data_IF_949302766527
#
_entry.id   IF_949302766527
#
_cell.length_a   1.000
_cell.length_b   1.000
_cell.length_c   1.000
_cell.angle_alpha   90.00
_cell.angle_beta   90.00
_cell.angle_gamma   90.00
#
_symmetry.space_group_name_H-M   'P 1'
#
loop_
_entity.id
_entity.type
_entity.pdbx_description
1 polymer ?
#
# COMPACT_ATOMS: atom_id res chain seq x y z
N UNK A 1 -4.96 27.44 -9.44
CA UNK A 1 -6.06 26.84 -10.41
C UNK A 1 -6.41 25.12 -11.04
N UNK A 2 -6.31 24.45 -10.05
CA UNK A 2 -6.95 23.19 -10.26
C UNK A 2 -8.04 23.38 -9.71
N UNK A 3 -8.46 24.03 -8.20
CA UNK A 3 -9.76 24.28 -7.76
C UNK A 3 -10.97 24.04 -8.22
N UNK A 4 -11.30 24.25 -9.47
CA UNK A 4 -12.53 24.23 -10.42
C UNK A 4 -12.86 22.67 -10.67
N UNK A 5 -11.43 22.00 -10.86
CA UNK A 5 -11.81 20.44 -11.52
C UNK A 5 -11.78 19.38 -10.32
N UNK A 6 -11.29 20.24 -9.03
CA UNK A 6 -11.37 19.46 -7.70
C UNK A 6 -12.93 19.52 -7.21
N UNK A 7 -13.57 20.71 -7.61
CA UNK A 7 -15.09 20.91 -7.02
C UNK A 7 -15.85 19.87 -8.15
N UNK A 8 -15.54 19.35 -9.25
CA UNK A 8 -16.72 19.30 -10.28
C UNK A 8 -16.24 18.23 -11.01
N UNK A 9 -15.17 17.60 -10.96
CA UNK A 9 -14.92 16.41 -11.85
C UNK A 9 -13.59 15.56 -11.56
N UNK A 10 -12.59 15.77 -10.48
CA UNK A 10 -11.33 15.42 -10.35
C UNK A 10 -11.84 14.87 -8.79
N UNK A 11 -10.94 13.88 -8.05
CA UNK A 11 -10.71 13.72 -6.85
C UNK A 11 -8.99 13.52 -6.40
N UNK A 12 -8.24 13.91 -5.86
CA UNK A 12 -7.18 13.77 -4.71
C UNK A 12 -7.01 13.18 -3.79
N UNK A 13 -5.69 12.17 -3.50
CA UNK A 13 -5.70 11.75 -2.39
C UNK A 13 -4.37 11.97 -1.94
N UNK A 14 -3.83 11.32 -0.51
CA UNK A 14 -2.70 11.57 0.23
C UNK A 14 -1.73 10.26 -0.35
N UNK A 15 -1.57 10.11 -1.76
CA UNK A 15 -0.54 9.79 -2.21
C UNK A 15 1.19 9.98 -2.07
N UNK A 16 2.41 9.44 -2.29
CA UNK A 16 3.39 9.64 -2.03
C UNK A 16 3.44 10.39 -0.89
N UNK A 17 3.20 9.58 -0.08
CA UNK A 17 3.99 10.84 1.46
C UNK A 17 3.04 11.87 1.60
N UNK A 18 2.11 12.46 0.55
CA UNK A 18 1.29 14.01 1.31
C UNK A 18 0.48 13.14 2.31
N UNK A 19 0.23 14.38 3.87
CA UNK A 19 -0.31 14.68 4.61
C UNK A 19 -2.32 15.34 4.19
N UNK A 20 -2.81 13.96 4.01
CA UNK A 20 -4.06 14.15 3.25
C UNK A 20 -5.08 14.90 4.33
N UNK A 21 -4.33 14.41 6.03
CA UNK A 21 -5.44 14.96 7.13
C UNK A 21 -4.83 16.70 7.32
N UNK A 22 -4.19 16.89 7.60
CA UNK A 22 -3.00 17.63 8.04
C UNK A 22 -3.21 19.09 7.20
N UNK A 23 -2.49 18.57 6.02
CA UNK A 23 -2.26 19.33 4.32
C UNK A 23 -3.30 19.54 3.46
N UNK A 24 -3.85 18.54 3.05
CA UNK A 24 -4.57 18.45 1.45
C UNK A 24 -5.98 18.77 2.19
N UNK A 25 -6.76 18.49 3.00
CA UNK A 25 -8.48 18.41 3.49
C UNK A 25 -7.87 20.32 3.72
N UNK A 26 -7.22 20.25 4.96
CA UNK A 26 -7.37 22.01 5.17
C UNK A 26 -6.92 22.64 3.68
N UNK A 27 -6.39 22.82 3.43
CA UNK A 27 -5.36 23.47 2.02
C UNK A 27 -6.56 23.40 0.67
N UNK A 28 -7.71 22.19 0.81
CA UNK A 28 -8.46 22.23 -0.41
C UNK A 28 -9.95 22.78 0.32
N UNK A 29 -10.00 22.92 1.52
CA UNK A 29 -11.09 23.25 2.46
C UNK A 29 -11.03 24.99 2.16
N UNK A 30 -9.69 25.75 2.31
CA UNK A 30 -9.86 27.03 2.43
C UNK A 30 -9.62 27.90 0.89
N UNK A 31 -9.80 26.84 0.33
CA UNK A 31 -9.98 27.33 -1.68
C UNK A 31 -11.52 26.77 -1.36
N UNK A 32 -12.31 26.21 -0.96
CA UNK A 32 -13.43 26.62 -1.14
C UNK A 32 -14.39 24.81 -1.42
N UNK A 33 -13.69 23.88 -1.47
CA UNK A 33 -13.62 22.60 -2.16
C UNK A 33 -13.35 21.96 -0.07
N UNK A 34 -14.53 21.45 -0.15
CA UNK A 34 -15.25 20.38 1.13
C UNK A 34 -14.42 19.49 1.32
N UNK A 35 -14.30 18.93 0.43
CA UNK A 35 -13.47 17.46 0.29
C UNK A 35 -12.57 17.41 -0.81
N UNK A 36 -11.01 17.03 -0.86
CA UNK A 36 -10.69 16.31 -1.85
C UNK A 36 -11.21 15.57 -3.06
N UNK A 37 -11.95 14.80 -2.61
CA UNK A 37 -12.66 14.11 -3.23
C UNK A 37 -14.13 14.57 -3.78
N UNK A 38 -14.55 15.52 -3.75
CA UNK A 38 -15.97 16.41 -3.59
C UNK A 38 -15.98 16.31 -5.45
N UNK A 39 -15.27 16.00 -6.09
CA UNK A 39 -15.51 16.43 -7.59
C UNK A 39 -15.78 15.16 -8.34
N UNK A 40 -15.39 14.00 -7.38
CA UNK A 40 -15.79 12.54 -7.39
C UNK A 40 -17.10 12.43 -7.29
N UNK A 41 -17.93 12.87 -6.13
CA UNK A 41 -19.13 12.79 -6.01
C UNK A 41 -20.05 13.42 -6.76
N UNK A 42 -19.35 14.90 -7.52
CA UNK A 42 -20.37 15.49 -8.18
C UNK A 42 -20.55 15.16 -9.65
N UNK A 43 -18.90 14.55 -10.45
CA UNK A 43 -18.81 14.66 -11.53
C UNK A 43 -19.83 13.46 -11.84
N UNK A 44 -19.28 12.18 -11.22
CA UNK A 44 -19.64 10.48 -11.43
C UNK A 44 -21.11 10.27 -10.69
N UNK A 45 -21.51 10.50 -9.38
CA UNK A 45 -22.67 10.12 -8.44
C UNK A 45 -23.82 11.13 -8.72
N UNK A 46 -23.45 12.32 -9.23
CA UNK A 46 -23.97 13.68 -8.88
C UNK A 46 -25.42 13.38 -8.24
N UNK A 47 -24.96 13.29 -6.92
CA UNK A 47 -26.22 13.43 -5.28
C UNK A 47 -26.90 14.86 -5.10
N UNK A 48 -27.69 14.75 -4.74
CA UNK A 48 -28.43 15.84 -4.19
C UNK A 48 -27.59 16.77 -3.34
N UNK A 49 -27.69 17.82 -3.11
CA UNK A 49 -26.82 18.67 -2.44
C UNK A 49 -26.81 17.99 -0.88
N UNK A 50 -28.13 17.64 -0.33
CA UNK A 50 -28.17 16.86 1.07
C UNK A 50 -27.60 15.74 0.84
N UNK A 51 -27.67 15.12 0.19
CA UNK A 51 -26.69 13.38 0.40
C UNK A 51 -25.12 13.84 -0.06
N UNK A 52 -25.00 14.35 -0.39
CA UNK A 52 -23.74 15.29 -0.80
C UNK A 52 -22.62 15.65 0.24
N UNK A 53 -23.09 16.59 1.10
CA UNK A 53 -22.75 16.73 2.55
C UNK A 53 -22.77 15.83 3.32
N UNK A 54 -23.73 14.40 3.41
CA UNK A 54 -23.38 13.67 4.64
C UNK A 54 -22.39 12.76 3.88
N UNK A 55 -22.75 12.52 2.61
CA UNK A 55 -21.32 11.92 2.26
C UNK A 55 -19.86 12.14 2.49
N UNK A 56 -19.57 13.45 2.15
CA UNK A 56 -18.35 13.99 2.55
C UNK A 56 -18.27 13.86 3.69
N UNK A 57 -18.56 13.94 4.91
CA UNK A 57 -18.54 13.67 6.45
C UNK A 57 -18.52 12.47 6.55
N UNK A 58 -19.23 11.14 5.89
CA UNK A 58 -18.83 10.17 6.22
C UNK A 58 -17.51 9.93 5.88
N UNK A 59 -16.57 10.03 4.65
CA UNK A 59 -14.98 10.39 3.96
C UNK A 59 -14.41 10.69 5.16
N UNK A 60 -14.96 12.53 5.52
CA UNK A 60 -13.75 12.78 6.91
C UNK A 60 -13.83 12.18 7.67
N UNK A 61 -15.10 11.52 8.02
CA UNK A 61 -14.53 10.60 9.36
C UNK A 61 -14.46 9.47 9.13
N UNK A 62 -14.48 8.61 8.29
CA UNK A 62 -13.94 7.73 7.88
C UNK A 62 -12.61 7.30 8.02
N UNK A 63 -11.78 8.22 6.78
CA UNK A 63 -10.40 8.13 6.64
C UNK A 63 -9.71 8.15 8.15
N UNK A 64 -10.22 8.85 9.35
CA UNK A 64 -9.78 9.34 10.04
C UNK A 64 -10.05 8.12 11.44
N UNK A 65 -11.04 7.44 10.85
CA UNK A 65 -10.93 6.36 11.94
C UNK A 65 -10.11 5.55 12.63
N UNK A 66 -9.75 5.30 13.73
CA UNK A 66 -8.69 4.61 14.22
C UNK A 66 -9.42 3.29 14.39
N UNK A 67 -8.18 2.32 14.01
CA UNK A 67 -8.59 0.63 14.29
C UNK A 67 -8.60 0.08 15.43
N UNK A 68 -9.42 -0.08 16.12
CA UNK A 68 -9.81 -0.79 17.68
C UNK A 68 -9.84 -2.11 17.28
N UNK A 69 -9.69 -2.93 16.21
CA UNK A 69 -9.14 -4.11 16.46
C UNK A 69 -8.05 -4.58 16.12
N UNK A 70 -7.40 -5.35 16.96
CA UNK A 70 -6.16 -6.10 17.23
C UNK A 70 -5.87 -6.82 15.59
N UNK A 71 -7.21 -7.90 14.68
CA UNK A 71 -6.96 -7.99 13.70
C UNK A 71 -6.82 -7.08 12.61
N UNK A 72 -7.13 -5.59 13.00
CA UNK A 72 -6.54 -4.56 11.61
C UNK A 72 -5.62 -3.70 11.69
N UNK A 73 -4.88 -4.51 12.74
CA UNK A 73 -3.80 -3.00 13.58
C UNK A 73 -2.82 -3.61 14.15
N UNK A 74 -1.29 -3.39 13.08
CA UNK A 74 -0.08 -3.66 14.26
C UNK A 74 0.05 -2.92 15.81
N UNK A 75 -0.98 -2.60 16.15
CA UNK A 75 -0.65 -1.81 17.48
C UNK A 75 -2.11 -1.13 17.37
N UNK A 76 -2.63 -0.98 18.64
CA UNK A 76 -3.66 -0.42 19.07
C UNK A 76 -3.18 0.67 19.79
N UNK A 77 -2.43 0.56 20.75
CA UNK A 77 -1.82 1.93 21.50
C UNK A 77 -1.06 2.85 20.22
N UNK A 78 -0.76 2.88 19.43
CA UNK A 78 -0.69 3.71 18.00
C UNK A 78 -1.71 4.44 17.08
N UNK A 79 -2.69 4.11 17.50
CA UNK A 79 -3.79 4.27 17.05
C UNK A 79 -3.96 5.03 15.81
N UNK A 80 -3.53 3.75 14.96
CA UNK A 80 -3.16 3.92 13.51
C UNK A 80 -4.66 4.43 13.13
N UNK A 81 -5.24 4.63 11.98
CA UNK A 81 -6.02 4.81 11.31
C UNK A 81 -6.22 4.60 9.97
N UNK A 82 -7.92 4.53 9.43
CA UNK A 82 -8.16 3.60 8.39
C UNK A 82 -7.06 3.76 6.95
N UNK A 83 -7.17 5.46 6.72
CA UNK A 83 -6.26 5.67 6.02
C UNK A 83 -4.63 5.32 5.84
N UNK A 84 -4.31 4.89 7.13
CA UNK A 84 -2.93 4.41 7.07
C UNK A 84 -2.96 2.68 6.58
N UNK A 85 -3.84 1.81 6.57
CA UNK A 85 -3.89 0.00 6.62
C UNK A 85 -4.99 -0.15 5.27
N UNK A 86 -5.77 0.93 4.96
CA UNK A 86 -6.94 0.22 3.89
C UNK A 86 -6.10 -0.07 2.56
N UNK A 87 -5.45 0.65 1.96
CA UNK A 87 -4.71 0.22 0.85
C UNK A 87 -3.94 -1.33 0.75
N UNK A 88 -3.36 -1.28 1.23
CA UNK A 88 -2.39 -2.61 1.94
C UNK A 88 -3.41 -3.93 2.13
N UNK A 89 -4.24 -3.52 3.11
CA UNK A 89 -5.34 -4.57 3.74
C UNK A 89 -5.86 -4.91 2.22
N UNK A 90 -6.49 -3.93 0.80
CA UNK A 90 -6.85 -4.30 0.01
C UNK A 90 -6.12 -4.92 -0.98
N UNK A 91 -4.87 -5.06 -1.33
CA UNK A 91 -3.55 -5.51 -1.71
C UNK A 91 -3.76 -7.15 -1.23
N UNK A 92 -3.57 -6.91 0.07
CA UNK A 92 -3.34 -8.22 0.53
C UNK A 92 -4.88 -9.82 0.31
N UNK A 93 -5.84 -8.70 0.33
CA UNK A 93 -7.59 -9.53 0.29
C UNK A 93 -7.77 -9.71 -0.96
N UNK A 94 -6.48 -8.52 -2.39
CA UNK A 94 -7.02 -9.52 -3.60
C UNK A 94 -6.01 -10.59 -4.00
N UNK A 95 -5.11 -10.71 -3.61
CA UNK A 95 -4.22 -11.75 -3.64
C UNK A 95 -4.53 -13.31 -2.52
N UNK A 96 -5.39 -12.71 -1.49
CA UNK A 96 -6.10 -14.05 -0.76
C UNK A 96 -7.13 -14.35 -1.69
N UNK A 97 -8.24 -13.45 -2.67
CA UNK A 97 -9.35 -13.75 -3.35
C UNK A 97 -8.61 -14.17 -4.82
N UNK A 98 -7.43 -14.15 -5.07
CA UNK A 98 -7.07 -15.20 -6.26
C UNK A 98 -6.41 -16.41 -6.50
N UNK A 99 -5.88 -16.90 -4.91
CA UNK A 99 -5.74 -18.41 -4.56
C UNK A 99 -7.25 -18.98 -4.14
N UNK A 100 -8.24 -17.81 -3.55
CA UNK A 100 -9.88 -18.73 -3.41
C UNK A 100 -10.41 -19.19 -4.92
N UNK A 101 -10.26 -17.98 -5.87
CA UNK A 101 -11.01 -18.41 -7.10
C UNK A 101 -10.29 -19.48 -7.77
N UNK A 102 -8.94 -19.82 -8.07
CA UNK A 102 -7.86 -20.33 -9.01
C UNK A 102 -7.24 -21.43 -8.31
N UNK A 103 -7.74 -21.60 -6.86
CA UNK A 103 -7.22 -22.96 -6.18
C UNK A 103 -5.67 -22.35 -5.59
N UNK A 104 -5.71 -22.94 -4.38
CA UNK A 104 -4.74 -22.84 -2.99
C UNK A 104 -4.67 -21.84 -2.11
N UNK A 105 -3.61 -21.81 -1.53
CA UNK A 105 -3.77 -20.30 -0.16
C UNK A 105 -2.28 -19.35 0.05
N UNK A 106 -2.58 -19.02 0.20
CA UNK A 106 -1.42 -18.00 0.87
C UNK A 106 -0.36 -19.04 1.91
N UNK A 107 -0.56 -19.59 2.87
CA UNK A 107 0.40 -20.42 3.50
C UNK A 107 1.78 -20.67 2.62
N UNK A 108 2.68 -20.28 3.46
CA UNK A 108 4.16 -20.47 2.93
C UNK A 108 4.09 -19.96 1.35
N UNK A 109 3.23 -19.35 1.10
CA UNK A 109 3.71 -18.63 -0.24
C UNK A 109 5.22 -17.44 -0.02
N UNK A 110 5.54 -16.93 -0.94
CA UNK A 110 6.66 -16.36 -0.69
C UNK A 110 6.46 -15.20 -1.52
N UNK A 111 6.83 -13.98 -0.72
CA UNK A 111 6.36 -12.87 -1.69
C UNK A 111 7.63 -11.55 -1.57
N UNK A 112 7.58 -10.97 -2.73
CA UNK A 112 8.64 -9.94 -2.72
C UNK A 112 8.18 -8.47 -2.71
N UNK A 113 7.78 -7.44 -1.77
CA UNK A 113 7.47 -6.82 -2.37
C UNK A 113 8.45 -5.39 -2.07
N UNK A 114 7.57 -4.27 -3.09
CA UNK A 114 8.69 -3.20 -3.35
C UNK A 114 8.07 -1.83 -3.21
N UNK A 115 8.52 -1.15 -2.58
CA UNK A 115 7.79 -0.10 -1.37
C UNK A 115 7.86 -0.28 -0.01
N UNK A 116 8.14 0.16 1.09
CA UNK A 116 7.91 0.38 2.45
C UNK A 116 7.08 1.05 2.81
N UNK A 117 6.41 2.24 2.06
CA UNK A 117 5.65 3.45 2.21
C UNK A 117 4.00 2.39 3.11
N UNK A 118 3.45 3.10 3.10
CA UNK A 118 1.84 2.71 3.85
C UNK A 118 1.52 1.89 3.30
N UNK A 119 1.36 1.91 2.00
CA UNK A 119 0.27 0.41 1.04
C UNK A 119 1.98 -0.68 1.36
N UNK A 120 2.65 -0.80 1.06
CA UNK A 120 3.99 -1.98 0.92
C UNK A 120 3.88 -2.87 2.28
N UNK A 121 3.98 -1.88 3.55
CA UNK A 121 4.26 -2.12 4.55
C UNK A 121 3.16 -3.01 5.30
N UNK A 122 2.24 -1.94 4.88
CA UNK A 122 0.34 -2.68 5.30
C UNK A 122 0.16 -3.91 4.38
N UNK A 123 0.31 -4.16 3.07
CA UNK A 123 -0.08 -5.45 2.28
C UNK A 123 0.88 -6.25 2.88
N UNK A 124 2.30 -6.34 3.20
CA UNK A 124 2.90 -7.04 4.06
C UNK A 124 2.99 -7.61 5.37
N UNK A 125 2.05 -6.62 6.12
CA UNK A 125 1.82 -6.81 7.57
C UNK A 125 0.45 -8.04 7.31
N UNK A 126 -0.22 -7.49 6.09
CA UNK A 126 -1.52 -8.25 6.46
C UNK A 126 -1.28 -9.68 5.93
N UNK A 127 -0.76 -10.12 4.32
CA UNK A 127 -0.31 -11.10 3.56
C UNK A 127 0.61 -11.87 4.91
N UNK A 128 1.34 -11.58 5.76
CA UNK A 128 2.34 -12.16 6.02
C UNK A 128 1.64 -13.17 7.58
N UNK A 129 0.35 -12.06 8.17
CA UNK A 129 -0.55 -12.25 8.57
C UNK A 129 -1.51 -13.65 8.67
N UNK A 130 -1.79 -13.90 7.48
CA UNK A 130 -2.29 -15.02 6.58
C UNK A 130 -1.61 -16.01 5.92
N UNK A 131 -0.19 -16.19 6.43
CA UNK A 131 1.06 -17.03 6.85
C UNK A 131 2.11 -17.16 6.06
N UNK A 132 1.47 -16.19 4.65
CA UNK A 132 2.75 -16.01 3.51
C UNK A 132 4.18 -15.56 4.15
N UNK A 133 5.38 -15.89 3.11
CA UNK A 133 6.67 -15.80 3.20
C UNK A 133 6.79 -14.17 3.02
N UNK A 134 7.45 -13.27 3.57
CA UNK A 134 8.38 -11.99 2.88
C UNK A 134 9.50 -12.76 2.85
N UNK A 135 9.97 -12.88 1.40
CA UNK A 135 11.91 -12.90 1.33
C UNK A 135 12.23 -12.02 0.89
N UNK A 136 11.78 -10.88 0.80
CA UNK A 136 12.40 -9.65 0.04
C UNK A 136 11.53 -8.45 -0.04
N UNK A 137 12.59 -7.53 0.30
CA UNK A 137 11.77 -6.07 0.68
C UNK A 137 12.52 -5.18 -0.21
N UNK A 138 12.54 -4.41 -1.02
CA UNK A 138 12.89 -3.38 -1.44
C UNK A 138 12.37 -2.24 -1.74
N UNK A 139 13.06 -0.46 -1.53
CA UNK A 139 12.62 0.41 -0.88
C UNK A 139 13.83 1.48 -1.85
N UNK A 140 13.87 2.71 -2.16
CA UNK A 140 14.28 3.76 -2.57
C UNK A 140 16.07 3.81 -2.03
N UNK A 141 15.99 3.66 -0.46
CA UNK A 141 16.91 3.43 0.10
C UNK A 141 17.58 2.09 0.48
N UNK A 142 17.36 1.10 -0.20
CA UNK A 142 17.74 0.08 -0.27
C UNK A 142 17.14 -1.33 0.25
N UNK A 143 17.25 -2.46 0.85
CA UNK A 143 16.46 -3.24 1.05
C UNK A 143 16.92 -4.56 2.06
N UNK A 144 16.39 -5.46 2.16
CA UNK A 144 16.46 -6.66 2.97
C UNK A 144 16.23 -8.16 2.32
N UNK A 145 16.78 -8.96 2.51
CA UNK A 145 16.43 -10.14 2.22
C UNK A 145 16.18 -11.11 3.24
N UNK A 146 15.60 -11.81 3.34
CA UNK A 146 15.57 -13.25 4.13
C UNK A 146 15.03 -14.49 3.14
N UNK A 147 16.00 -15.16 2.96
CA UNK A 147 15.38 -16.10 1.75
C UNK A 147 14.70 -17.52 2.55
N UNK A 148 14.75 -17.68 3.76
CA UNK A 148 13.86 -18.59 4.59
C UNK A 148 12.39 -17.32 4.63
N UNK A 149 12.48 -16.57 4.52
CA UNK A 149 10.86 -15.79 4.90
C UNK A 149 11.04 -15.13 6.37
N UNK A 150 10.76 -14.06 6.42
CA UNK A 150 10.43 -13.48 8.14
C UNK A 150 8.96 -13.63 8.12
N UNK A 151 9.22 -14.17 9.49
CA UNK A 151 7.95 -14.22 9.95
C UNK A 151 6.85 -13.31 10.26
N UNK A 152 5.61 -13.36 10.88
CA UNK A 152 5.31 -12.82 11.10
C UNK A 152 5.42 -11.25 11.92
N UNK A 153 5.91 -11.93 13.08
CA UNK A 153 6.24 -11.11 14.53
C UNK A 153 7.93 -10.26 13.58
N UNK A 154 8.57 -10.76 12.73
CA UNK A 154 9.40 -9.93 12.30
C UNK A 154 8.98 -8.99 11.04
N UNK A 155 7.60 -8.94 10.14
CA UNK A 155 7.12 -7.93 9.57
C UNK A 155 6.75 -7.32 10.49
N UNK A 156 5.77 -7.45 11.49
CA UNK A 156 5.02 -6.82 12.49
C UNK A 156 6.24 -5.88 13.31
N UNK A 157 7.43 -5.82 13.38
CA UNK A 157 8.29 -5.16 14.10
C UNK A 157 9.02 -4.19 13.00
N UNK A 158 9.13 -4.63 11.77
CA UNK A 158 10.09 -3.90 10.45
C UNK A 158 8.76 -2.68 10.41
N UNK A 159 6.90 -2.98 10.30
CA UNK A 159 6.04 -2.02 10.11
C UNK A 159 5.99 -1.15 11.07
N UNK A 160 6.44 -1.63 12.80
CA UNK A 160 6.35 -0.49 13.67
C UNK A 160 7.86 0.20 13.65
N UNK A 161 8.71 -0.43 13.40
CA UNK A 161 9.96 0.25 13.75
C UNK A 161 10.50 1.27 12.33
N UNK A 162 9.70 1.74 10.86
CA UNK A 162 9.78 2.15 9.76
C UNK A 162 9.94 3.26 10.25
N UNK A 163 11.29 3.91 9.27
CA UNK A 163 11.33 5.72 9.86
C UNK A 163 10.50 6.10 8.55
N UNK A 164 9.22 6.85 8.75
CA UNK A 164 8.52 7.84 7.62
C UNK A 164 8.12 6.34 6.69
N UNK A 165 8.38 6.52 5.54
CA UNK A 165 8.49 5.54 4.40
C UNK A 165 9.39 4.72 3.84
N UNK A 166 10.53 4.26 4.99
CA UNK A 166 11.59 4.01 4.48
C UNK A 166 12.15 2.62 5.67
N UNK A 167 12.57 1.23 5.11
CA UNK A 167 13.12 0.54 5.88
C UNK A 167 14.33 0.61 7.36
N UNK A 168 13.93 0.55 8.33
CA UNK A 168 14.31 1.07 9.81
C UNK A 168 15.18 -0.68 10.27
N UNK A 169 16.21 -1.33 9.55
CA UNK A 169 16.79 -2.69 9.42
C UNK A 169 18.29 -2.62 9.84
N UNK A 170 19.01 -3.05 10.66
CA UNK A 170 20.63 -2.86 10.71
C UNK A 170 21.23 -4.18 9.39
N UNK A 171 20.27 -4.88 8.79
CA UNK A 171 20.77 -5.74 7.90
C UNK A 171 20.63 -5.36 6.66
N UNK A 172 19.78 -3.60 6.35
CA UNK A 172 19.96 -3.06 5.01
C UNK A 172 21.10 -2.73 3.84
N UNK A 173 20.52 -3.56 3.03
CA UNK A 173 21.64 -3.56 1.42
C UNK A 173 21.11 -2.06 0.91
N UNK A 174 22.28 -2.06 0.43
CA UNK A 174 22.10 -0.89 -0.32
C UNK A 174 21.29 -0.89 -1.26
N UNK A 175 20.71 -0.08 -2.51
CA UNK A 175 19.71 -0.32 -3.16
C UNK A 175 20.36 -0.90 -4.65
N UNK A 176 21.71 -0.47 -5.16
CA UNK A 176 22.13 -1.54 -6.10
C UNK A 176 22.45 -3.18 -5.51
N UNK A 177 22.92 -3.60 -4.35
CA UNK A 177 23.09 -4.27 -3.77
C UNK A 177 21.60 -5.33 -3.49
N UNK A 178 20.57 -5.04 -3.21
CA UNK A 178 19.49 -5.25 -3.14
C UNK A 178 18.75 -5.58 -4.77
N UNK A 179 18.52 -4.64 -5.52
CA UNK A 179 18.28 -4.47 -6.42
C UNK A 179 18.96 -5.85 -7.76
N UNK A 180 20.71 -6.29 -7.26
CA UNK A 180 20.96 -6.90 -8.07
C UNK A 180 20.15 -8.24 -7.74
N UNK A 181 19.54 -8.63 -6.66
CA UNK A 181 19.16 -9.55 -5.82
C UNK A 181 18.18 -10.36 -5.61
N UNK A 182 17.29 -9.33 -6.05
CA UNK A 182 15.74 -9.67 -5.37
C UNK A 182 15.10 -10.41 -6.19
N UNK A 183 15.23 -9.98 -7.42
CA UNK A 183 14.32 -10.22 -8.40
C UNK A 183 14.63 -11.83 -8.93
N UNK A 184 15.84 -12.27 -8.79
CA UNK A 184 15.75 -13.90 -8.64
C UNK A 184 15.63 -14.61 -7.56
N UNK A 185 14.90 -14.36 -7.14
CA UNK A 185 14.58 -14.62 -5.49
C UNK A 185 13.73 -15.57 -5.67
N UNK A 186 13.18 -17.08 -5.46
CA UNK A 186 12.24 -17.78 -5.03
C UNK A 186 10.98 -17.18 -5.12
N UNK A 187 9.80 -16.80 -5.29
CA UNK A 187 8.91 -16.18 -4.85
C UNK A 187 7.71 -16.47 -6.11
N UNK A 188 6.59 -17.03 -5.37
CA UNK A 188 5.23 -16.82 -5.87
C UNK A 188 4.39 -15.67 -6.08
N UNK A 189 4.72 -14.52 -5.05
CA UNK A 189 3.54 -13.15 -5.29
C UNK A 189 4.27 -12.27 -5.40
N UNK A 190 4.68 -11.27 -5.91
CA UNK A 190 5.20 -9.55 -6.10
C UNK A 190 3.98 -8.38 -5.53
N UNK A 191 4.56 -7.82 -4.76
CA UNK A 191 3.43 -7.16 -4.53
C UNK A 191 4.30 -5.36 -4.70
N UNK A 192 4.07 -4.76 -6.00
CA UNK A 192 4.38 -3.58 -6.75
C UNK A 192 3.69 -2.01 -5.94
N UNK A 193 4.38 -1.97 -4.79
CA UNK A 193 3.37 -0.98 -3.85
C UNK A 193 4.37 0.71 -4.14
N UNK A 194 4.92 0.92 -4.51
CA UNK A 194 5.73 1.81 -4.80
C UNK A 194 5.82 2.53 -6.04
N UNK A 195 6.23 4.11 -6.44
CA UNK A 195 6.05 4.69 -7.31
C UNK A 195 5.90 3.89 -9.14
N UNK A 196 5.19 4.52 -9.65
CA UNK A 196 4.74 4.04 -11.32
C UNK A 196 6.36 3.52 -12.08
N UNK A 197 6.07 2.85 -12.98
CA UNK A 197 7.18 2.56 -14.02
C UNK A 197 8.38 2.54 -12.94
N UNK A 198 8.84 1.08 -12.15
CA UNK A 198 9.88 1.32 -11.73
C UNK A 198 10.54 -0.11 -11.93
N UNK A 199 9.30 -0.83 -12.40
CA UNK A 199 10.15 -2.28 -12.89
C UNK A 199 10.51 -3.06 -14.47
N UNK A 200 11.52 -2.64 -15.05
CA UNK A 200 12.02 -3.15 -16.02
C UNK A 200 11.74 -4.23 -16.59
N UNK A 201 11.97 -4.72 -17.95
CA UNK A 201 11.52 -5.99 -18.31
C UNK A 201 12.15 -7.01 -18.09
N UNK A 202 13.65 -6.88 -18.07
CA UNK A 202 14.52 -7.46 -17.49
C UNK A 202 14.59 -8.52 -15.80
N UNK A 203 13.96 -7.41 -14.88
CA UNK A 203 13.41 -7.84 -13.43
C UNK A 203 12.40 -8.67 -13.75
N UNK A 204 11.20 -8.31 -14.66
CA UNK A 204 9.79 -8.88 -14.69
C UNK A 204 10.41 -10.27 -15.59
N UNK A 205 11.46 -10.75 -16.39
CA UNK A 205 11.76 -12.01 -16.96
C UNK A 205 12.32 -13.01 -15.77
N UNK A 206 13.25 -12.19 -14.83
CA UNK A 206 13.92 -13.29 -13.98
C UNK A 206 12.80 -13.19 -13.14
N UNK A 207 11.60 -12.63 -12.74
CA UNK A 207 10.56 -12.73 -11.46
C UNK A 207 9.90 -14.39 -12.09
N UNK A 208 9.79 -13.85 -13.81
CA UNK A 208 9.16 -15.19 -14.36
C UNK A 208 9.83 -16.49 -14.37
N UNK A 209 10.96 -16.33 -14.43
CA UNK A 209 11.88 -17.69 -13.78
C UNK A 209 11.89 -18.09 -12.64
N UNK A 210 12.06 -17.38 -11.22
CA UNK A 210 11.91 -17.03 -10.37
C UNK A 210 10.43 -18.25 -9.37
N UNK A 211 9.75 -17.90 -10.63
CA UNK A 211 8.31 -18.30 -10.21
C UNK A 211 7.21 -17.96 -9.75
N UNK A 212 7.34 -16.45 -10.21
CA UNK A 212 5.74 -15.53 -9.73
C UNK A 212 4.72 -16.53 -10.47
N UNK A 213 3.60 -16.29 -9.86
CA UNK A 213 2.19 -16.40 -10.13
C UNK A 213 1.42 -15.16 -9.97
N UNK A 214 1.85 -14.13 -9.51
CA UNK A 214 0.43 -13.39 -8.72
C UNK A 214 1.32 -12.10 -8.93
N UNK A 215 1.03 -10.99 -9.44
CA UNK A 215 1.68 -9.64 -9.22
C UNK A 215 0.79 -8.31 -8.59
N UNK A 216 0.10 -8.37 -7.93
CA UNK A 216 -0.86 -7.06 -7.33
C UNK A 216 -0.33 -6.07 -6.76
N UNK A 217 -0.61 -5.25 -7.52
CA UNK A 217 -0.26 -3.94 -7.65
C UNK A 217 -0.84 -2.80 -6.42
N UNK A 218 -0.37 -2.16 -5.72
CA UNK A 218 -0.32 -1.27 -4.88
C UNK A 218 -0.18 -0.22 -5.60
N UNK A 219 0.21 0.04 -6.51
CA UNK A 219 0.54 1.41 -7.23
C UNK A 219 -0.33 1.33 -8.45
N UNK A 220 -0.59 2.78 -8.48
CA UNK A 220 -1.86 3.44 -9.53
C UNK A 220 -1.11 2.65 -11.38
N UNK A 221 -0.01 3.04 -11.57
CA UNK A 221 0.41 2.42 -12.97
C UNK A 221 1.99 1.46 -12.59
N UNK A 222 2.12 -0.06 -12.14
CA UNK A 222 3.25 -0.81 -12.15
C UNK A 222 4.02 -1.13 -13.19
N UNK A 223 3.28 -0.87 -14.66
CA UNK A 223 3.71 -1.09 -15.61
C UNK A 223 4.18 -0.31 -16.87
N UNK A 224 5.54 -0.29 -17.28
CA UNK A 224 5.77 0.40 -18.16
C UNK A 224 5.38 0.34 -19.92
#
# INVERSE_FOLDING_TARGET
AVTPLLKHYYGTGGDLNVDEINEVIPITEDCGVWHPQEGVFNGHYQPRESQKINRIGQLRQGVLKTIESKNYTPDIERKFVIADMITGYGVAESVKHYYHIYGGNLKNKRVIVQGWGNVGSAAAYYIAQDGAKIVGIIDRDGGIINEKGFSFEEIKKLFLNKNGNAINDKNLLSFDEINDQIWDLKSEIFLPCAASRLITKDQVDRMLKSGIEVIAPGANRSEG
#
